data_IF_709037720488
#
_entry.id   IF_709037720488
#
_cell.length_a   1.000
_cell.length_b   1.000
_cell.length_c   1.000
_cell.angle_alpha   90.00
_cell.angle_beta   90.00
_cell.angle_gamma   90.00
#
_symmetry.space_group_name_H-M   'P 1'
#
loop_
_entity.id
_entity.type
_entity.pdbx_description
1 polymer ?
#
# COMPACT_ATOMS: atom_id res chain seq x y z
N UNK A 1 7.28 -3.57 -22.69
CA UNK A 1 8.36 -3.19 -21.62
C UNK A 1 7.52 -1.84 -20.69
N UNK A 2 7.21 -2.11 -19.83
CA UNK A 2 6.56 -0.89 -18.90
C UNK A 2 7.56 -0.06 -18.39
N UNK A 3 8.01 1.64 -18.84
CA UNK A 3 9.33 2.52 -18.72
C UNK A 3 9.04 2.74 -17.23
N UNK A 4 9.74 3.53 -16.63
CA UNK A 4 9.96 4.58 -15.36
C UNK A 4 8.69 5.65 -15.06
N UNK A 5 8.65 5.80 -16.13
CA UNK A 5 7.58 6.79 -16.36
C UNK A 5 6.25 6.07 -16.45
N UNK A 6 5.57 4.98 -17.02
CA UNK A 6 4.02 4.30 -16.31
C UNK A 6 4.69 4.23 -15.43
N UNK A 7 5.53 3.43 -14.44
CA UNK A 7 5.23 3.51 -12.78
C UNK A 7 5.18 4.37 -12.32
N UNK A 8 5.75 5.49 -12.24
CA UNK A 8 5.35 7.23 -11.63
C UNK A 8 3.93 7.27 -11.85
N UNK A 9 3.15 7.20 -13.09
CA UNK A 9 1.88 7.59 -13.40
C UNK A 9 1.16 6.40 -12.52
N UNK A 10 1.18 4.72 -12.45
CA UNK A 10 0.89 4.15 -12.04
C UNK A 10 0.97 4.29 -10.16
N UNK A 11 1.94 5.04 -9.88
CA UNK A 11 2.50 5.18 -8.34
C UNK A 11 1.71 6.46 -7.94
N UNK A 12 2.01 7.23 -8.49
CA UNK A 12 0.98 8.75 -8.55
C UNK A 12 -0.96 8.51 -8.38
N UNK A 13 -0.98 7.56 -9.49
CA UNK A 13 -2.63 7.38 -9.11
C UNK A 13 -2.76 5.87 -7.93
N UNK A 14 -1.58 5.03 -7.30
CA UNK A 14 -2.33 4.38 -6.63
C UNK A 14 -1.70 5.83 -4.88
N UNK A 15 -0.73 6.41 -4.58
CA UNK A 15 -1.36 7.54 -3.79
C UNK A 15 -2.55 8.54 -3.59
N UNK A 16 -2.92 8.51 -4.40
CA UNK A 16 -4.24 9.18 -4.40
C UNK A 16 -5.54 8.42 -4.50
N UNK A 17 -5.39 6.78 -4.49
CA UNK A 17 -6.57 6.19 -4.20
C UNK A 17 -6.16 5.96 -2.69
N UNK A 18 -5.48 5.31 -2.48
CA UNK A 18 -5.08 5.16 -0.86
C UNK A 18 -5.33 6.14 -0.09
N UNK A 19 -5.24 7.55 -0.67
CA UNK A 19 -5.61 8.95 0.49
C UNK A 19 -7.34 8.88 0.24
N UNK A 20 -7.89 8.20 -0.87
CA UNK A 20 -9.46 8.54 -0.53
C UNK A 20 -9.70 7.09 0.05
N UNK A 21 -9.31 6.55 0.17
CA UNK A 21 -9.71 5.28 1.43
C UNK A 21 -9.31 5.45 2.56
N UNK A 22 -8.44 5.74 2.79
CA UNK A 22 -7.91 6.42 4.51
C UNK A 22 -8.88 7.74 4.81
N UNK A 23 -9.59 8.89 3.74
CA UNK A 23 -10.28 9.61 4.09
C UNK A 23 -11.81 9.00 4.25
N UNK A 24 -12.41 7.90 3.44
CA UNK A 24 -12.99 7.01 3.69
C UNK A 24 -13.09 6.40 5.03
N UNK A 25 -11.94 5.46 5.17
CA UNK A 25 -11.94 4.69 6.50
C UNK A 25 -12.09 5.76 8.23
N UNK A 26 -11.21 6.53 7.72
CA UNK A 26 -11.22 7.72 8.65
C UNK A 26 -12.79 8.20 9.57
N UNK A 27 -13.52 8.17 8.83
CA UNK A 27 -15.19 8.26 8.84
C UNK A 27 -16.03 7.51 9.76
N UNK A 28 -15.51 6.51 10.03
CA UNK A 28 -15.93 5.22 10.58
C UNK A 28 -15.62 5.59 12.03
N UNK A 29 -16.34 4.36 12.68
CA UNK A 29 -15.89 4.33 14.30
C UNK A 29 -14.81 3.46 13.93
N UNK A 30 -14.09 3.27 15.40
CA UNK A 30 -13.11 2.39 15.21
C UNK A 30 -13.24 0.95 15.40
N UNK A 31 -14.50 0.65 16.10
CA UNK A 31 -15.04 -0.42 16.33
C UNK A 31 -15.53 -0.88 15.22
N UNK A 32 -15.87 0.15 13.78
CA UNK A 32 -16.44 -0.37 13.09
C UNK A 32 -15.21 -1.26 11.89
N UNK A 33 -14.00 -0.34 11.90
CA UNK A 33 -12.65 -0.23 11.46
C UNK A 33 -12.06 -1.76 11.95
N UNK A 34 -11.78 -2.35 13.17
CA UNK A 34 -11.48 -3.10 13.57
C UNK A 34 -12.34 -4.79 14.17
N UNK A 35 -13.54 -4.23 13.76
CA UNK A 35 -14.40 -5.46 13.48
C UNK A 35 -14.02 -6.93 12.38
N UNK A 36 -13.62 -8.07 13.11
CA UNK A 36 -13.76 -9.23 12.24
C UNK A 36 -14.69 -9.23 11.03
N UNK A 37 -14.48 -9.27 10.00
CA UNK A 37 -15.86 -9.46 9.37
C UNK A 37 -15.31 -10.53 7.87
N UNK A 38 -14.39 -11.63 8.68
CA UNK A 38 -13.85 -12.73 7.82
C UNK A 38 -13.16 -12.52 6.47
N UNK A 39 -12.80 -11.36 6.52
CA UNK A 39 -11.76 -11.04 5.20
C UNK A 39 -10.60 -11.62 5.49
N UNK A 40 -9.19 -11.92 4.56
CA UNK A 40 -8.18 -12.07 4.21
C UNK A 40 -7.24 -11.59 5.79
N UNK A 41 -7.77 -10.46 6.40
CA UNK A 41 -6.67 -9.83 7.59
C UNK A 41 -8.11 -9.77 8.36
N UNK A 42 -9.37 -10.23 8.46
CA UNK A 42 -10.20 -10.09 9.57
C UNK A 42 -10.48 -8.85 9.10
N UNK A 43 -10.31 -7.79 9.25
CA UNK A 43 -10.85 -6.60 9.35
C UNK A 43 -10.14 -5.60 8.22
N UNK A 44 -10.99 -4.32 8.07
CA UNK A 44 -10.64 -3.04 7.03
C UNK A 44 -9.44 -2.61 7.55
N UNK A 45 -9.16 -2.43 8.81
CA UNK A 45 -8.26 -1.74 9.87
C UNK A 45 -6.63 -2.33 9.76
N UNK A 46 -6.67 -3.91 9.04
CA UNK A 46 -5.57 -4.22 9.15
C UNK A 46 -5.63 -5.04 7.63
N UNK A 47 -6.00 -5.07 7.00
CA UNK A 47 -6.58 -5.14 4.99
C UNK A 47 -5.42 -3.87 5.22
N UNK A 48 -5.93 -2.41 5.75
CA UNK A 48 -5.31 -1.55 4.98
C UNK A 48 -3.88 -1.15 5.45
N UNK A 49 -3.16 -1.78 6.81
CA UNK A 49 -2.18 -1.16 7.82
C UNK A 49 -1.51 -2.62 6.36
N UNK A 50 -2.04 -3.63 6.10
CA UNK A 50 -1.14 -4.38 5.13
C UNK A 50 -1.27 -3.59 4.24
N UNK A 51 -1.97 -3.31 3.27
CA UNK A 51 -1.28 -2.67 2.35
C UNK A 51 -0.56 -1.29 2.52
N UNK A 52 -0.40 -1.14 3.25
CA UNK A 52 0.95 0.28 3.92
C UNK A 52 2.25 -0.61 3.74
N UNK A 53 2.03 -2.06 5.18
CA UNK A 53 3.35 -2.48 5.23
C UNK A 53 3.50 -3.25 3.93
N UNK A 54 2.74 -3.74 2.66
CA UNK A 54 3.82 -3.91 1.65
C UNK A 54 4.44 -2.67 0.78
N UNK A 55 4.01 -1.77 1.06
CA UNK A 55 4.65 -0.55 0.23
C UNK A 55 5.90 -0.13 1.07
N UNK A 56 5.37 -0.09 2.30
CA UNK A 56 6.68 0.18 3.49
C UNK A 56 7.96 -1.23 2.97
N UNK A 57 7.91 -2.42 3.36
CA UNK A 57 8.53 -3.52 3.35
C UNK A 57 9.13 -3.35 1.73
N UNK A 58 8.21 -3.58 0.63
CA UNK A 58 9.29 -3.82 -0.83
C UNK A 58 10.26 -2.23 -0.69
N UNK A 59 9.66 -1.19 -0.66
CA UNK A 59 10.19 -0.07 -1.06
C UNK A 59 11.07 0.74 -0.38
N UNK A 60 10.51 0.88 0.69
CA UNK A 60 11.31 1.62 1.64
C UNK A 60 12.54 0.78 2.44
N UNK A 61 12.03 -0.03 2.44
CA UNK A 61 13.48 -1.32 3.38
C UNK A 61 13.94 -2.02 2.51
N UNK A 62 13.59 -2.50 1.14
CA UNK A 62 14.14 -3.13 0.47
C UNK A 62 15.06 -2.62 -0.55
N UNK A 63 14.17 -1.67 -1.90
CA UNK A 63 14.04 -1.33 -2.98
C UNK A 63 15.06 -0.44 -2.53
N UNK A 64 14.90 0.57 -1.07
CA UNK A 64 15.58 2.03 -1.15
C UNK A 64 16.52 1.58 0.26
N UNK A 65 17.08 0.41 0.82
CA UNK A 65 18.21 0.18 1.54
C UNK A 65 18.06 1.20 2.29
N UNK A 66 16.67 1.71 3.12
CA UNK A 66 16.32 2.81 4.59
C UNK A 66 16.57 1.67 5.80
N UNK A 67 17.83 1.13 6.33
CA UNK A 67 18.14 1.08 7.87
C UNK A 67 16.50 1.68 8.56
N UNK A 68 16.64 2.59 8.51
CA UNK A 68 15.75 3.70 9.16
C UNK A 68 14.40 3.80 9.20
N UNK A 69 13.81 2.65 8.26
CA UNK A 69 12.87 2.02 7.58
C UNK A 69 12.01 1.70 9.57
N UNK A 70 11.04 1.65 9.42
CA UNK A 70 10.89 0.53 10.60
C UNK A 70 10.58 -0.74 9.87
N UNK A 71 11.24 -1.90 10.30
CA UNK A 71 10.94 -3.38 9.87
C UNK A 71 9.90 -3.45 9.70
N UNK A 72 9.62 -4.60 8.99
CA UNK A 72 7.89 -4.67 8.03
C UNK A 72 7.25 -5.75 9.20
N UNK A 73 8.14 -6.45 10.44
CA UNK A 73 7.37 -6.83 11.74
C UNK A 73 7.06 -6.06 12.80
N UNK A 74 7.48 -4.85 12.60
CA UNK A 74 7.01 -3.75 13.50
C UNK A 74 5.99 -3.19 13.41
N UNK A 75 5.08 -3.45 12.00
CA UNK A 75 3.59 -2.63 11.85
C UNK A 75 2.60 -4.16 12.28
N UNK A 76 2.80 -4.73 12.93
CA UNK A 76 1.54 -5.79 13.83
C UNK A 76 0.22 -4.71 13.79
N UNK A 77 -0.74 -5.06 13.06
CA UNK A 77 -2.25 -4.51 13.45
C UNK A 77 -2.50 -4.06 14.58
N UNK A 78 -2.24 -4.68 15.77
CA UNK A 78 -1.77 -4.98 17.50
C UNK A 78 -1.78 -3.52 18.04
N UNK A 79 -0.37 -2.68 17.18
CA UNK A 79 -0.22 -1.55 17.62
C UNK A 79 -0.81 -0.67 17.36
N UNK A 80 -1.45 -0.62 16.59
CA UNK A 80 -2.59 0.67 15.90
C UNK A 80 -3.81 0.62 16.97
N UNK A 81 -4.02 1.87 17.73
CA UNK A 81 -4.75 2.21 18.43
C UNK A 81 -6.00 3.32 18.00
N UNK A 82 -5.42 4.24 16.65
CA UNK A 82 -6.21 4.59 16.05
C UNK A 82 -5.96 5.04 14.76
N UNK A 83 -7.22 5.78 13.69
CA UNK A 83 -7.34 5.71 12.66
C UNK A 83 -5.86 6.95 11.94
N UNK A 84 -5.71 8.03 13.47
CA UNK A 84 -4.48 8.84 12.87
C UNK A 84 -3.01 7.82 13.24
N UNK A 85 -2.95 7.18 13.86
CA UNK A 85 -1.45 6.18 13.42
C UNK A 85 -1.25 5.63 12.41
N UNK A 86 -2.29 4.91 11.66
CA UNK A 86 -2.74 4.44 10.47
C UNK A 86 -1.95 5.39 9.57
N UNK A 87 -2.37 7.04 9.49
CA UNK A 87 -2.34 8.00 8.65
C UNK A 87 -1.04 8.91 8.47
N UNK A 88 -0.76 8.57 10.06
CA UNK A 88 0.92 8.93 10.42
C UNK A 88 1.56 7.84 9.50
N UNK A 89 1.25 6.57 9.56
CA UNK A 89 2.32 5.82 8.89
C UNK A 89 2.21 5.47 7.24
N UNK A 90 0.86 6.16 6.70
CA UNK A 90 0.41 6.23 5.63
C UNK A 90 0.67 7.30 4.87
N UNK A 91 1.78 8.18 5.78
CA UNK A 91 2.23 9.52 5.30
C UNK A 91 3.53 9.19 4.72
N UNK A 92 4.02 9.03 6.47
CA UNK A 92 5.74 8.48 6.24
C UNK A 92 6.14 7.28 5.56
N UNK A 93 5.23 6.43 4.92
CA UNK A 93 5.64 5.42 4.16
C UNK A 93 5.39 5.71 2.51
N UNK A 94 4.42 6.65 2.02
CA UNK A 94 4.30 7.35 0.95
C UNK A 94 5.39 8.51 0.94
N UNK A 95 5.59 8.94 1.89
CA UNK A 95 6.97 9.95 1.56
C UNK A 95 8.18 9.24 0.79
N UNK A 96 8.61 8.02 1.32
CA UNK A 96 9.68 7.56 0.62
C UNK A 96 9.57 6.95 -0.63
N UNK A 97 8.44 6.12 -0.62
CA UNK A 97 7.79 6.03 -1.75
C UNK A 97 7.65 6.82 -2.90
N UNK A 98 7.15 8.02 -3.33
CA UNK A 98 7.44 9.30 -3.57
C UNK A 98 8.85 9.58 -3.87
N UNK A 99 9.83 9.35 -3.15
CA UNK A 99 10.83 9.39 -2.93
C UNK A 99 11.97 8.81 -4.09
N UNK A 100 11.60 7.58 -3.70
CA UNK A 100 11.91 6.43 -5.03
C UNK A 100 11.52 6.52 -6.18
N UNK A 101 10.46 6.98 -6.48
CA UNK A 101 9.62 7.16 -7.88
C UNK A 101 10.41 8.32 -8.73
N UNK A 102 10.41 9.02 -7.73
CA UNK A 102 11.69 10.39 -8.70
C UNK A 102 12.85 9.99 -8.84
N UNK A 103 13.99 8.86 -8.00
CA UNK A 103 14.89 8.51 -8.47
C UNK A 103 14.98 7.59 -9.14
N UNK A 104 14.02 6.81 -9.62
CA UNK A 104 13.57 5.46 -10.45
C UNK A 104 13.95 6.39 -12.22
N UNK A 105 14.62 5.44 -13.07
CA UNK A 105 14.80 5.65 -14.06
C UNK A 105 14.92 4.14 -14.95
N UNK A 106 14.87 3.90 -16.10
CA UNK A 106 14.58 2.39 -17.02
C UNK A 106 15.45 1.77 -16.56
N UNK A 107 16.76 1.55 -16.44
CA UNK A 107 18.12 0.82 -15.90
C UNK A 107 18.06 0.65 -14.59
N UNK A 108 17.45 1.22 -13.64
CA UNK A 108 16.82 0.09 -12.70
C UNK A 108 16.09 -0.66 -12.28
N UNK A 109 15.37 -0.53 -12.96
CA UNK A 109 14.13 -1.77 -13.78
C UNK A 109 14.52 -2.97 -13.43
N UNK A 110 15.78 -3.43 -14.07
CA UNK A 110 16.45 -4.56 -14.59
C UNK A 110 17.16 -4.54 -12.89
N UNK A 111 17.35 -4.25 -11.97
CA UNK A 111 17.71 -4.19 -10.82
C UNK A 111 16.95 -5.65 -10.01
N UNK A 112 17.78 -6.33 -9.54
CA UNK A 112 17.82 -7.35 -8.87
C UNK A 112 17.55 -7.27 -7.32
N UNK A 113 15.91 -7.56 -6.38
CA UNK A 113 15.78 -6.91 -5.25
C UNK A 113 15.43 -8.08 -4.59
N UNK A 114 16.22 -8.51 -3.43
CA UNK A 114 15.56 -9.63 -2.71
C UNK A 114 14.99 -9.04 -1.46
N UNK A 115 14.26 -9.89 -0.41
CA UNK A 115 13.14 -9.22 0.63
C UNK A 115 13.82 -10.68 1.74
N UNK A 116 13.55 -10.32 3.09
CA UNK A 116 13.63 -11.45 3.94
C UNK A 116 12.98 -12.39 3.95
N UNK A 117 11.70 -12.82 3.37
CA UNK A 117 10.64 -12.84 3.62
C UNK A 117 10.66 -13.95 1.65
N UNK A 118 11.44 -13.84 0.95
CA UNK A 118 11.97 -14.55 -0.35
C UNK A 118 12.99 -15.26 -0.27
N UNK A 119 12.66 -15.96 -1.03
CA UNK A 119 14.39 -17.18 -1.32
C UNK A 119 14.72 -16.63 -2.85
N UNK A 120 13.82 -16.09 -3.61
CA UNK A 120 14.38 -15.52 -4.81
C UNK A 120 14.85 -14.35 -5.26
N UNK A 121 15.55 -13.55 -5.94
CA UNK A 121 15.57 -12.11 -6.10
C UNK A 121 14.73 -11.78 -7.58
N UNK A 122 14.22 -10.87 -7.59
CA UNK A 122 13.22 -10.30 -8.17
C UNK A 122 13.65 -9.03 -8.85
N UNK A 123 13.09 -9.26 -10.21
CA UNK A 123 13.39 -7.99 -11.25
C UNK A 123 12.39 -6.76 -10.28
N UNK A 124 13.28 -5.60 -10.43
CA UNK A 124 12.34 -4.33 -9.44
C UNK A 124 11.43 -3.93 -10.46
N UNK A 125 10.87 -3.74 -11.38
CA UNK A 125 10.05 -4.00 -11.88
C UNK A 125 8.68 -4.90 -11.74
N UNK A 126 9.66 -6.05 -11.69
CA UNK A 126 8.50 -7.35 -11.38
C UNK A 126 7.43 -6.79 -9.37
N UNK A 127 8.50 -6.18 -8.36
CA UNK A 127 7.86 -5.95 -7.00
C UNK A 127 7.13 -4.70 -7.53
N UNK A 128 7.80 -3.52 -8.52
CA UNK A 128 6.70 -2.49 -8.51
C UNK A 128 5.41 -3.16 -8.79
N UNK A 129 5.16 -4.15 -10.16
CA UNK A 129 4.01 -4.33 -10.20
C UNK A 129 3.46 -5.30 -9.28
N UNK A 130 4.23 -5.82 -8.52
CA UNK A 130 3.23 -6.61 -7.26
C UNK A 130 2.81 -5.79 -6.30
N UNK A 131 3.29 -4.81 -5.91
CA UNK A 131 2.93 -3.93 -5.04
C UNK A 131 1.51 -3.60 -5.49
N UNK A 132 1.58 -3.02 -6.60
CA UNK A 132 0.53 -2.30 -7.49
C UNK A 132 -0.92 -3.38 -7.51
N UNK A 133 -0.62 -4.58 -7.65
CA UNK A 133 -1.68 -5.70 -7.59
C UNK A 133 -2.42 -5.70 -6.64
N UNK A 134 -0.96 -5.92 -5.53
CA UNK A 134 -1.45 -5.80 -3.96
C UNK A 134 -2.57 -5.09 -2.90
N UNK A 135 -2.21 -3.77 -3.84
CA UNK A 135 -3.11 -2.60 -3.18
C UNK A 135 -4.34 -2.67 -4.43
N UNK A 136 -4.47 -3.26 -5.25
CA UNK A 136 -5.28 -3.37 -6.15
C UNK A 136 -6.34 -4.19 -5.57
N UNK A 137 -5.81 -5.44 -5.32
CA UNK A 137 -6.56 -6.84 -4.46
C UNK A 137 -6.97 -6.26 -3.09
N UNK A 138 -6.56 -5.76 -1.98
CA UNK A 138 -6.67 -5.87 -0.71
C UNK A 138 -7.90 -4.61 -0.98
N UNK A 139 -7.72 -3.11 -1.57
CA UNK A 139 -9.06 -2.20 -1.51
C UNK A 139 -10.19 -3.08 -2.04
N UNK A 140 -9.96 -4.08 -3.30
CA UNK A 140 -11.09 -4.41 -3.60
C UNK A 140 -12.10 -5.19 -2.59
N UNK A 141 -11.30 -5.84 -1.37
CA UNK A 141 -11.74 -6.40 -0.33
C UNK A 141 -12.53 -5.43 0.38
N UNK A 142 -11.76 -4.22 0.99
CA UNK A 142 -12.23 -3.12 1.23
C UNK A 142 -13.64 -2.71 0.93
N UNK A 143 -13.67 -2.40 -0.60
CA UNK A 143 -14.84 -2.26 -1.18
C UNK A 143 -15.75 -3.35 -1.22
N UNK A 144 -15.89 -4.66 -0.88
CA UNK A 144 -16.84 -5.60 -0.55
C UNK A 144 -17.01 -5.28 0.80
N UNK A 145 -16.63 -4.75 1.93
CA UNK A 145 -17.15 -4.56 3.19
C UNK A 145 -17.82 -3.48 3.24
N UNK A 146 -17.29 -2.82 2.74
CA UNK A 146 -17.95 -1.54 2.75
C UNK A 146 -19.82 -1.21 2.07
N UNK A 147 -19.68 -1.84 1.18
CA UNK A 147 -20.86 -2.58 0.57
C UNK A 147 -21.59 -3.39 1.54
N UNK A 148 -21.16 -4.64 2.48
CA UNK A 148 -21.72 -4.89 2.88
C UNK A 148 -22.26 -4.38 4.27
N UNK A 149 -21.81 -2.98 4.39
CA UNK A 149 -22.45 -2.21 5.61
C UNK A 149 -23.22 -0.88 5.10
N UNK A 150 -23.78 -1.11 3.46
CA UNK A 150 -24.41 -0.28 2.96
C UNK A 150 -23.29 1.56 3.11
N UNK A 151 -22.36 1.10 2.75
CA UNK A 151 -21.58 2.78 2.86
C UNK A 151 -21.15 2.84 1.52
N UNK A 152 -21.15 3.52 0.75
CA UNK A 152 -20.48 3.52 -0.59
C UNK A 152 -18.75 4.00 -0.74
N UNK A 153 -18.50 3.04 -1.61
CA UNK A 153 -16.94 2.93 -1.01
C UNK A 153 -16.45 4.27 -2.17
N UNK A 154 -15.05 4.27 -2.09
CA UNK A 154 -13.99 5.46 -2.89
C UNK A 154 -14.04 5.01 -4.45
N UNK A 155 -13.70 5.30 -5.50
CA UNK A 155 -13.77 4.74 -6.72
C UNK A 155 -12.29 4.85 -7.19
N UNK A 156 -12.57 3.54 -7.85
CA UNK A 156 -10.56 3.32 -8.48
C UNK A 156 -11.03 3.25 -9.89
N UNK A 157 -10.91 4.35 -10.60
CA UNK A 157 -11.31 4.60 -11.90
C UNK A 157 -9.71 5.44 -12.84
N UNK A 158 -9.16 4.41 -13.08
CA UNK A 158 -7.48 4.75 -13.70
C UNK A 158 -8.00 5.70 -14.38
N UNK A 159 -8.68 5.54 -15.35
CA UNK A 159 -9.07 6.49 -16.92
C UNK A 159 -9.41 7.58 -16.69
N UNK A 160 -10.32 8.64 -15.20
CA UNK A 160 -10.57 9.51 -14.91
C UNK A 160 -9.30 10.29 -14.41
N UNK A 161 -7.99 9.65 -13.78
CA UNK A 161 -6.81 10.57 -13.42
C UNK A 161 -5.52 10.44 -14.29
N UNK A 162 -5.89 10.27 -15.42
CA UNK A 162 -4.93 10.42 -16.56
C UNK A 162 -4.68 11.95 -17.37
#
# INVERSE_FOLDING_TARGET
>A
MSTADDFRRIFAYNEKVLQSFSNALSRLSWETLSKNMEASHNSMKNIFIHILTVYNGWINYNALGKSDSIPWEQHDPKNYNSMNQIVEFMLSAMKGVTRFMDELNDPKLSKKITAPWMEEEHELSDVLMQVTLEQAHHLGEIIALLWQLNIEPPQMTWIDNT
#
